data_IF_445833146585
#
_entry.id   IF_445833146585
#
_cell.length_a   1.000
_cell.length_b   1.000
_cell.length_c   1.000
_cell.angle_alpha   90.00
_cell.angle_beta   90.00
_cell.angle_gamma   90.00
#
_symmetry.space_group_name_H-M   'P 1'
#
loop_
_entity.id
_entity.type
_entity.pdbx_description
1 polymer ?
#
# COMPACT_ATOMS: atom_id res chain seq x y z
N UNK A 1 -15.26 16.05 10.28
CA UNK A 1 -16.58 16.58 9.81
C UNK A 1 -16.80 16.45 8.80
N UNK A 2 -17.40 15.00 8.40
CA UNK A 2 -17.54 14.77 6.46
C UNK A 2 -19.04 14.90 6.27
N UNK A 3 -19.56 14.96 5.39
CA UNK A 3 -21.05 15.04 4.40
C UNK A 3 -21.14 14.43 3.22
N UNK A 4 -21.93 13.23 3.22
CA UNK A 4 -22.45 12.13 2.52
C UNK A 4 -23.94 11.96 2.11
N UNK A 5 -23.67 12.60 1.03
CA UNK A 5 -25.54 12.70 0.47
C UNK A 5 -26.55 13.37 1.04
N UNK A 6 -26.15 14.16 1.59
CA UNK A 6 -26.26 15.49 2.41
C UNK A 6 -26.37 15.48 4.11
N UNK A 7 -25.70 14.18 4.32
CA UNK A 7 -26.15 13.85 5.60
C UNK A 7 -24.58 14.16 6.26
N UNK A 8 -24.69 14.71 7.24
CA UNK A 8 -23.35 15.20 8.02
C UNK A 8 -22.71 14.20 8.97
N UNK A 9 -21.39 13.89 9.22
CA UNK A 9 -20.89 13.02 9.91
C UNK A 9 -19.91 13.43 10.85
N UNK A 10 -19.94 13.59 12.31
CA UNK A 10 -19.28 14.32 13.36
C UNK A 10 -18.84 13.61 14.39
N UNK A 11 -17.74 13.49 14.65
CA UNK A 11 -17.13 12.90 15.20
C UNK A 11 -16.29 13.69 16.38
N UNK A 12 -15.87 13.30 17.45
CA UNK A 12 -15.09 14.02 18.74
C UNK A 12 -13.86 12.72 19.05
N UNK A 13 -13.07 13.67 19.40
CA UNK A 13 -12.01 12.25 20.15
C UNK A 13 -11.40 12.69 21.51
N UNK A 14 -10.92 12.02 22.13
CA UNK A 14 -9.89 12.30 23.36
C UNK A 14 -8.28 12.55 22.58
N UNK A 15 -7.74 13.27 24.04
CA UNK A 15 -6.19 13.45 23.64
C UNK A 15 -5.63 12.30 23.22
N UNK A 16 -5.47 10.95 23.09
CA UNK A 16 -4.84 9.58 22.97
C UNK A 16 -5.63 9.36 21.26
N UNK A 17 -6.43 10.11 20.63
CA UNK A 17 -7.11 9.79 19.60
C UNK A 17 -8.31 8.77 19.42
N UNK A 18 -8.72 8.54 20.53
CA UNK A 18 -9.78 7.54 20.95
C UNK A 18 -11.30 8.28 20.55
N UNK A 19 -12.37 7.77 19.62
CA UNK A 19 -13.06 8.41 18.94
C UNK A 19 -14.72 8.09 20.68
N UNK A 20 -14.71 9.17 20.85
CA UNK A 20 -15.44 9.48 22.23
C UNK A 20 -16.81 9.47 21.41
N UNK A 21 -17.08 10.31 20.34
CA UNK A 21 -18.73 9.97 20.13
C UNK A 21 -18.67 10.29 18.01
N UNK A 22 -20.10 9.64 17.81
CA UNK A 22 -20.57 9.56 16.62
C UNK A 22 -21.59 10.49 16.32
N UNK A 23 -21.69 11.36 15.19
CA UNK A 23 -23.11 11.94 15.34
C UNK A 23 -23.30 11.51 13.80
N UNK A 24 -24.70 10.99 13.32
CA UNK A 24 -24.72 10.74 12.00
C UNK A 24 -26.20 11.85 11.81
N UNK A 25 -26.38 13.06 11.05
CA UNK A 25 -27.64 14.21 11.26
C UNK A 25 -27.71 14.24 12.72
N UNK A 26 -29.11 14.25 12.96
CA UNK A 26 -29.45 14.33 14.45
C UNK A 26 -28.94 12.97 15.68
N UNK A 27 -28.71 11.85 14.93
CA UNK A 27 -28.11 10.90 15.77
C UNK A 27 -26.87 10.96 16.66
N UNK A 28 -26.18 11.02 17.76
CA UNK A 28 -25.24 10.73 18.35
C UNK A 28 -25.25 9.30 19.25
N UNK A 29 -24.28 8.70 18.84
CA UNK A 29 -23.53 7.76 19.51
C UNK A 29 -22.46 7.76 20.08
N UNK A 30 -22.49 7.05 21.12
CA UNK A 30 -21.58 7.60 22.36
C UNK A 30 -20.39 5.90 22.38
N UNK A 31 -18.77 5.89 22.42
CA UNK A 31 -18.07 5.42 22.90
C UNK A 31 -17.48 5.43 24.36
N UNK A 32 -17.37 4.30 25.20
CA UNK A 32 -16.60 4.15 26.44
C UNK A 32 -15.47 3.09 26.60
N UNK A 33 -14.35 3.80 27.16
CA UNK A 33 -13.51 3.34 27.61
C UNK A 33 -13.32 3.37 28.48
N UNK A 34 -13.52 2.26 29.57
CA UNK A 34 -13.22 1.87 30.56
C UNK A 34 -12.37 0.95 31.43
N UNK A 35 -11.39 0.90 30.42
CA UNK A 35 -10.30 0.18 31.40
C UNK A 35 -9.27 1.03 31.76
N UNK A 36 -8.82 1.01 32.61
CA UNK A 36 -7.75 1.73 33.43
C UNK A 36 -6.51 1.63 32.93
N UNK A 37 -6.41 0.02 32.50
CA UNK A 37 -4.94 -0.46 32.36
C UNK A 37 -4.62 -0.42 30.85
N UNK A 38 -5.70 -0.22 30.27
CA UNK A 38 -5.66 -0.21 28.69
C UNK A 38 -6.47 0.99 28.05
N UNK A 39 -6.02 2.49 28.11
CA UNK A 39 -7.01 3.23 27.64
C UNK A 39 -7.91 3.38 26.58
N UNK A 40 -7.24 2.59 25.72
CA UNK A 40 -7.63 2.48 24.08
C UNK A 40 -8.80 1.41 23.96
N UNK A 41 -8.75 0.37 24.65
CA UNK A 41 -9.93 -0.24 24.96
C UNK A 41 -11.15 -0.10 24.60
N UNK A 42 -11.78 -0.10 23.63
CA UNK A 42 -13.36 0.40 23.25
C UNK A 42 -14.10 -0.44 24.88
N UNK A 43 -14.96 -0.47 25.69
CA UNK A 43 -15.43 -1.51 26.41
C UNK A 43 -16.70 -0.97 26.07
N UNK A 44 -17.74 -0.19 25.82
CA UNK A 44 -18.66 -0.03 25.37
C UNK A 44 -18.62 0.96 24.13
N UNK A 45 -20.08 0.30 23.21
CA UNK A 45 -20.44 1.44 21.89
C UNK A 45 -21.94 1.52 21.97
N UNK A 46 -22.64 2.78 21.97
CA UNK A 46 -24.15 3.28 21.76
C UNK A 46 -24.44 2.52 23.71
N UNK A 47 -23.51 2.28 24.39
CA UNK A 47 -23.83 1.59 26.11
C UNK A 47 -24.24 0.33 25.83
N UNK A 48 -23.95 -0.36 24.49
CA UNK A 48 -23.86 -2.05 24.76
C UNK A 48 -22.24 -2.48 24.90
N UNK A 49 -22.14 -3.07 26.12
CA UNK A 49 -20.82 -3.98 26.52
C UNK A 49 -20.09 -4.55 25.58
N UNK A 50 -18.93 -4.61 25.35
CA UNK A 50 -17.73 -5.01 24.46
C UNK A 50 -16.97 -5.76 25.91
N UNK A 51 -16.54 -6.94 25.56
CA UNK A 51 -15.45 -7.80 26.64
C UNK A 51 -14.56 -8.52 25.76
N UNK A 52 -13.62 -8.43 26.52
CA UNK A 52 -12.30 -8.68 25.26
C UNK A 52 -11.07 -9.98 26.47
N UNK A 53 -10.07 -10.53 25.74
CA UNK A 53 -9.46 -11.36 26.57
C UNK A 53 -8.42 -11.07 25.42
N UNK A 54 -6.95 -10.75 26.06
CA UNK A 54 -5.24 -10.04 25.47
C UNK A 54 -5.86 -8.85 24.62
N UNK A 55 -6.36 -8.32 24.40
CA UNK A 55 -6.87 -7.52 23.21
C UNK A 55 -7.72 -7.70 22.19
N UNK A 56 -8.16 -8.67 22.44
CA UNK A 56 -9.13 -9.32 21.43
C UNK A 56 -10.82 -9.82 21.64
N UNK A 57 -11.76 -9.14 20.95
CA UNK A 57 -13.14 -9.04 21.75
C UNK A 57 -13.33 -10.12 22.05
N UNK A 58 -14.05 -10.61 22.78
CA UNK A 58 -14.53 -12.05 23.27
C UNK A 58 -16.70 -12.37 23.03
N UNK A 59 -17.00 -10.49 23.69
CA UNK A 59 -18.65 -10.38 22.88
C UNK A 59 -18.37 -8.71 22.71
N UNK A 60 -19.29 -8.83 21.78
CA UNK A 60 -19.22 -7.64 20.83
C UNK A 60 -20.30 -6.63 21.35
N UNK A 61 -20.34 -5.39 20.88
CA UNK A 61 -21.90 -4.65 21.45
C UNK A 61 -22.60 -4.75 20.37
N UNK A 62 -22.85 -5.96 19.31
CA UNK A 62 -24.44 -6.26 18.43
C UNK A 62 -24.18 -7.51 19.26
N UNK A 63 -24.36 -8.00 20.43
CA UNK A 63 -24.10 -9.70 20.61
C UNK A 63 -23.51 -9.96 20.01
N UNK A 64 -22.80 -10.20 19.17
CA UNK A 64 -21.49 -11.55 18.49
C UNK A 64 -20.88 -11.67 19.66
N UNK A 65 -20.17 -12.73 19.21
CA UNK A 65 -19.48 -13.26 20.25
C UNK A 65 -18.07 -13.86 19.30
N UNK A 66 -17.14 -14.20 19.31
CA UNK A 66 -15.87 -14.39 18.88
C UNK A 66 -14.93 -15.49 20.04
N UNK A 67 -14.21 -16.36 18.82
CA UNK A 67 -12.92 -16.93 19.91
C UNK A 67 -12.16 -16.53 18.65
N UNK A 68 -10.45 -16.98 19.18
CA UNK A 68 -9.93 -16.53 18.62
C UNK A 68 -8.48 -17.42 18.64
N UNK A 69 -7.26 -17.39 17.84
CA UNK A 69 -6.43 -18.33 17.66
C UNK A 69 -4.77 -17.61 17.31
N UNK A 70 -3.82 -17.97 17.62
CA UNK A 70 -2.32 -17.37 17.51
C UNK A 70 -1.95 -16.26 17.66
N UNK A 71 -2.66 -15.89 19.01
CA UNK A 71 -2.39 -14.88 19.59
C UNK A 71 -3.81 -13.54 18.94
N UNK A 72 -3.99 -13.41 17.91
CA UNK A 72 -5.04 -12.42 17.29
C UNK A 72 -5.84 -13.07 15.76
N UNK A 73 -5.71 -13.89 15.74
CA UNK A 73 -6.60 -14.53 14.67
C UNK A 73 -7.86 -15.08 14.63
N UNK A 74 -8.64 -14.42 14.31
CA UNK A 74 -10.35 -14.62 14.18
C UNK A 74 -10.44 -16.03 14.21
N UNK A 75 -10.88 -17.30 15.12
CA UNK A 75 -11.23 -18.34 14.57
C UNK A 75 -12.95 -18.63 14.93
N UNK A 76 -13.69 -18.14 15.15
CA UNK A 76 -14.67 -18.17 15.18
C UNK A 76 -15.44 -16.84 15.38
N UNK A 77 -16.77 -16.02 14.80
CA UNK A 77 -17.66 -15.51 14.79
C UNK A 77 -18.98 -16.25 15.00
N UNK A 78 -19.60 -16.15 16.06
CA UNK A 78 -21.31 -15.97 16.14
C UNK A 78 -21.91 -14.60 16.22
N UNK A 79 -22.64 -14.50 14.70
CA UNK A 79 -23.63 -13.61 14.49
C UNK A 79 -25.01 -14.11 14.32
N UNK A 80 -25.78 -13.26 15.26
CA UNK A 80 -27.14 -13.75 15.68
C UNK A 80 -27.20 -15.60 15.63
N UNK A 81 -27.65 -16.29 14.77
CA UNK A 81 -28.11 -17.83 14.49
C UNK A 81 -27.04 -18.25 13.64
N UNK A 82 -25.92 -17.35 13.46
CA UNK A 82 -24.95 -17.85 12.14
C UNK A 82 -23.59 -18.50 12.60
N UNK A 83 -22.82 -19.68 12.67
CA UNK A 83 -21.79 -19.91 13.07
C UNK A 83 -20.64 -19.97 11.83
N UNK A 84 -19.82 -18.65 11.99
CA UNK A 84 -18.63 -18.94 11.19
C UNK A 84 -17.14 -19.14 11.99
N UNK A 85 -16.89 -19.63 11.27
CA UNK A 85 -15.15 -20.44 11.14
C UNK A 85 -13.95 -20.39 10.28
N UNK A 86 -13.27 -19.82 11.01
CA UNK A 86 -12.10 -18.99 9.74
C UNK A 86 -10.61 -20.11 9.88
N UNK A 87 -10.08 -20.73 8.66
CA UNK A 87 -8.34 -21.05 9.15
C UNK A 87 -7.53 -20.23 8.04
N UNK A 88 -6.39 -20.14 8.47
CA UNK A 88 -5.29 -19.53 8.13
C UNK A 88 -4.14 -20.11 7.57
N UNK A 89 -3.54 -19.94 6.58
CA UNK A 89 -2.02 -20.11 6.38
C UNK A 89 -0.93 -19.84 7.32
N UNK A 90 -0.04 -20.43 6.58
CA UNK A 90 1.42 -20.82 7.50
C UNK A 90 2.10 -18.88 8.03
N UNK A 91 1.50 -18.51 6.73
CA UNK A 91 2.18 -16.71 6.67
C UNK A 91 0.90 -16.08 7.18
N UNK A 92 -0.04 -16.38 7.71
CA UNK A 92 -1.65 -16.29 8.94
C UNK A 92 -2.55 -15.51 8.10
N UNK A 93 -2.37 -15.46 6.66
CA UNK A 93 -3.06 -15.27 5.53
C UNK A 93 -4.59 -16.15 5.70
N UNK A 94 -5.91 -15.27 5.70
CA UNK A 94 -6.85 -16.30 5.66
C UNK A 94 -7.06 -17.01 4.52
N UNK A 95 -7.08 -18.22 4.78
CA UNK A 95 -7.42 -19.53 3.57
C UNK A 95 -8.67 -19.92 3.58
N UNK A 96 -9.71 -19.89 4.18
CA UNK A 96 -10.63 -20.38 3.89
C UNK A 96 -11.68 -20.05 5.54
N UNK A 97 -13.26 -19.44 4.70
CA UNK A 97 -14.34 -19.28 5.57
C UNK A 97 -15.19 -20.06 5.42
N UNK A 98 -15.79 -20.74 6.85
CA UNK A 98 -16.46 -21.60 6.97
C UNK A 98 -18.22 -20.43 7.23
N UNK A 99 -19.52 -20.72 6.51
CA UNK A 99 -20.64 -20.05 6.96
C UNK A 99 -21.74 -21.14 6.97
N UNK A 100 -22.23 -21.64 8.12
CA UNK A 100 -23.74 -22.53 8.32
C UNK A 100 -22.44 -23.77 7.36
N UNK A 101 -23.00 -24.45 6.81
CA UNK A 101 -22.42 -25.53 6.23
C UNK A 101 -21.85 -25.13 5.16
N UNK A 102 -21.73 -23.86 4.47
CA UNK A 102 -20.38 -23.51 3.13
C UNK A 102 -19.47 -22.84 3.44
N UNK A 103 -18.48 -23.58 2.71
CA UNK A 103 -17.01 -23.25 2.91
C UNK A 103 -16.53 -22.80 1.63
N UNK A 104 -15.92 -21.32 1.78
CA UNK A 104 -15.63 -20.58 0.89
C UNK A 104 -13.56 -20.96 0.81
N UNK A 105 -13.06 -20.98 0.42
CA UNK A 105 -11.81 -21.81 0.15
C UNK A 105 -11.05 -20.28 -0.83
N UNK A 106 -10.25 -19.59 -0.14
CA UNK A 106 -9.28 -18.38 -0.86
C UNK A 106 -7.85 -18.80 -1.80
N UNK A 107 -7.68 -18.73 -2.85
CA UNK A 107 -6.21 -18.07 -3.30
C UNK A 107 -5.73 -17.33 -2.97
N UNK A 108 -4.29 -16.88 -2.39
CA UNK A 108 -4.23 -15.59 -2.22
C UNK A 108 -2.53 -15.52 -3.16
N UNK A 109 -1.94 -14.34 -3.29
CA UNK A 109 -1.08 -14.37 -3.67
C UNK A 109 -0.42 -12.64 -3.65
N UNK A 110 0.39 -12.26 -2.47
CA UNK A 110 1.07 -11.00 -1.77
C UNK A 110 0.02 -10.59 -0.74
N UNK A 111 -0.87 -11.61 -0.13
CA UNK A 111 -2.07 -11.38 0.78
C UNK A 111 -3.17 -11.17 -0.22
N UNK A 112 -2.87 -10.61 -1.13
CA UNK A 112 -4.50 -10.37 -1.90
C UNK A 112 -5.40 -11.83 -2.34
N UNK A 113 -6.64 -11.74 -2.27
CA UNK A 113 -7.35 -12.90 -2.22
C UNK A 113 -7.74 -12.41 -4.14
N UNK A 114 -6.84 -13.71 -4.52
CA UNK A 114 -7.03 -14.00 -6.35
C UNK A 114 -8.21 -14.58 -7.02
N UNK A 115 -8.30 -15.81 -5.87
CA UNK A 115 -9.48 -16.65 -6.30
C UNK A 115 -9.78 -17.14 -4.98
N UNK A 116 -11.79 -16.64 -4.96
CA UNK A 116 -12.50 -17.37 -3.98
C UNK A 116 -12.96 -18.66 -4.78
N UNK A 117 -13.36 -19.66 -4.05
CA UNK A 117 -14.27 -21.15 -4.34
C UNK A 117 -15.07 -21.50 -3.24
N UNK A 118 -16.56 -21.73 -3.65
CA UNK A 118 -17.67 -22.06 -2.80
C UNK A 118 -18.68 -21.51 -2.95
N UNK A 119 -19.86 -22.41 -1.98
CA UNK A 119 -21.16 -21.95 -2.45
C UNK A 119 -21.44 -21.90 -3.93
N UNK A 120 -21.07 -23.00 -4.97
CA UNK A 120 -21.15 -23.50 -5.94
C UNK A 120 -21.24 -22.44 -6.68
N UNK A 121 -19.77 -21.02 -6.45
CA UNK A 121 -19.26 -20.01 -7.46
C UNK A 121 -18.09 -20.80 -7.16
N UNK A 122 -17.02 -19.61 -8.16
CA UNK A 122 -16.05 -19.58 -8.33
C UNK A 122 -15.77 -17.97 -9.06
N UNK A 123 -15.40 -17.04 -8.48
CA UNK A 123 -14.53 -15.71 -8.65
C UNK A 123 -13.05 -15.84 -8.43
N UNK A 124 -12.48 -15.29 -9.97
CA UNK A 124 -11.27 -15.11 -9.91
C UNK A 124 -11.18 -13.15 -9.99
N UNK A 125 -10.09 -12.80 -8.89
CA UNK A 125 -10.02 -11.51 -9.23
C UNK A 125 -8.93 -10.95 -9.85
N UNK A 126 -8.73 -9.70 -10.49
CA UNK A 126 -7.71 -9.34 -11.04
C UNK A 126 -7.41 -7.76 -10.11
N UNK A 127 -6.12 -7.58 -10.29
CA UNK A 127 -5.54 -6.25 -9.87
C UNK A 127 -4.77 -5.63 -10.61
N UNK A 128 -4.60 -4.35 -10.87
CA UNK A 128 -3.63 -3.24 -11.10
C UNK A 128 -2.25 -3.88 -10.61
N UNK A 129 -1.56 -2.55 -10.93
CA UNK A 129 -0.18 -2.51 -10.71
C UNK A 129 -0.03 -1.95 -8.99
N UNK A 130 -0.64 -1.21 -8.53
CA UNK A 130 -1.33 -0.56 -7.60
C UNK A 130 -2.18 -1.09 -6.54
N UNK A 131 -2.16 -2.58 -6.85
CA UNK A 131 -2.84 -3.51 -5.78
C UNK A 131 -4.30 -3.43 -6.00
N UNK A 132 -5.42 -2.32 -6.96
CA UNK A 132 -6.40 -2.02 -7.02
C UNK A 132 -7.17 -3.02 -7.58
N UNK A 133 -8.78 -3.28 -7.19
CA UNK A 133 -9.26 -4.04 -8.10
C UNK A 133 -9.68 -3.41 -9.68
N UNK A 134 -9.30 -4.72 -10.34
CA UNK A 134 -9.61 -3.94 -12.02
C UNK A 134 -10.68 -4.97 -12.48
N UNK A 135 -10.87 -6.20 -12.24
CA UNK A 135 -11.62 -7.57 -12.94
C UNK A 135 -12.17 -8.35 -11.95
N UNK A 136 -13.07 -8.85 -11.97
CA UNK A 136 -13.18 -9.85 -11.30
C UNK A 136 -13.90 -11.25 -12.58
N UNK A 137 -13.72 -12.45 -12.52
CA UNK A 137 -14.55 -12.87 -13.43
C UNK A 137 -15.31 -14.32 -12.23
N UNK A 138 -16.52 -13.67 -12.43
CA UNK A 138 -17.23 -14.36 -12.28
C UNK A 138 -18.37 -16.10 -12.92
N UNK A 139 -17.97 -16.88 -12.53
CA UNK A 139 -18.76 -18.22 -13.11
C UNK A 139 -18.56 -18.12 -14.67
N UNK A 140 -16.93 -17.55 -14.89
CA UNK A 140 -16.80 -17.96 -16.61
C UNK A 140 -17.02 -16.37 -17.25
N UNK A 141 -17.95 -15.53 -16.64
CA UNK A 141 -18.27 -13.82 -16.96
C UNK A 141 -17.08 -13.03 -16.43
N UNK A 142 -16.67 -12.10 -16.98
CA UNK A 142 -15.64 -11.17 -16.85
C UNK A 142 -16.28 -10.01 -16.26
N UNK A 143 -16.51 -8.93 -15.06
CA UNK A 143 -17.16 -7.87 -15.09
C UNK A 143 -15.71 -7.26 -14.68
N UNK A 144 -15.92 -5.76 -14.49
CA UNK A 144 -15.00 -4.67 -14.52
C UNK A 144 -15.16 -3.69 -13.51
N UNK A 145 -14.00 -3.38 -12.36
CA UNK A 145 -14.59 -2.46 -11.44
C UNK A 145 -14.40 -1.15 -11.40
N UNK A 146 -15.39 -0.35 -11.38
CA UNK A 146 -15.11 1.38 -10.95
C UNK A 146 -14.77 1.31 -10.09
N UNK A 147 -14.28 2.41 -9.84
CA UNK A 147 -13.75 3.05 -8.37
C UNK A 147 -13.75 4.11 -8.48
N UNK A 148 -13.72 4.91 -7.28
CA UNK A 148 -13.74 6.65 -6.91
C UNK A 148 -11.90 6.51 -6.65
N UNK A 149 -11.64 8.37 -6.84
CA UNK A 149 -10.34 8.66 -6.14
C UNK A 149 -9.59 8.14 -5.15
N UNK A 150 -10.72 7.40 -3.91
CA UNK A 150 -10.22 6.72 -2.74
C UNK A 150 -9.61 5.22 -2.52
N UNK A 151 -10.47 4.50 -4.05
CA UNK A 151 -9.99 3.29 -4.50
C UNK A 151 -10.68 2.44 -3.69
N UNK A 152 -12.09 2.94 -3.58
CA UNK A 152 -13.68 2.10 -2.88
C UNK A 152 -14.05 2.05 -4.21
N UNK A 153 -14.61 0.40 -4.16
CA UNK A 153 -15.64 -0.10 -5.17
C UNK A 153 -16.99 0.54 -5.31
N UNK A 154 -17.52 1.29 -6.29
CA UNK A 154 -18.66 2.22 -6.57
C UNK A 154 -19.89 1.70 -7.57
N UNK A 155 -19.07 1.19 -8.52
CA UNK A 155 -19.73 0.11 -9.51
C UNK A 155 -18.85 -1.13 -9.91
N UNK A 156 -20.07 -1.97 -10.41
CA UNK A 156 -19.48 -3.24 -11.40
C UNK A 156 -20.18 -3.22 -12.36
N UNK A 157 -19.41 -2.93 -13.62
CA UNK A 157 -19.84 -3.62 -14.91
C UNK A 157 -19.63 -4.31 -16.10
N UNK A 158 -20.92 -4.95 -16.62
CA UNK A 158 -20.22 -6.30 -17.27
C UNK A 158 -19.34 -5.72 -18.60
N UNK A 159 -19.03 -6.59 -19.82
CA UNK A 159 -18.60 -6.14 -20.63
C UNK A 159 -19.16 -5.42 -22.11
N UNK A 160 -20.88 -5.21 -21.75
CA UNK A 160 -21.58 -4.29 -22.61
C UNK A 160 -21.57 -3.23 -21.71
N UNK A 161 -20.82 -2.84 -20.64
CA UNK A 161 -20.82 -1.76 -19.84
C UNK A 161 -22.13 -0.63 -18.94
N UNK A 162 -23.13 -2.38 -19.23
CA UNK A 162 -24.11 -2.06 -17.77
C UNK A 162 -23.73 -2.48 -16.16
N UNK A 163 -24.17 -1.48 -15.68
CA UNK A 163 -24.31 -1.49 -14.30
C UNK A 163 -24.94 -2.54 -13.66
N UNK A 164 -24.05 -3.98 -12.80
CA UNK A 164 -24.31 -5.10 -12.68
C UNK A 164 -24.07 -5.12 -10.50
N UNK A 165 -23.64 -4.12 -10.47
CA UNK A 165 -23.58 -3.61 -8.96
C UNK A 165 -23.45 -2.27 -9.15
N UNK A 166 -23.56 -1.96 -7.64
CA UNK A 166 -23.47 -0.41 -7.13
C UNK A 166 -23.66 -0.33 -5.81
N UNK A 167 -22.63 0.95 -5.07
CA UNK A 167 -22.44 0.81 -4.10
C UNK A 167 -22.19 2.24 -3.04
N UNK A 168 -22.56 2.25 -2.26
CA UNK A 168 -22.01 3.83 -1.51
C UNK A 168 -21.62 3.61 -0.26
N UNK A 169 -20.85 4.11 0.71
CA UNK A 169 -20.41 4.38 1.74
C UNK A 169 -20.16 5.75 2.77
N UNK A 170 -20.19 5.59 3.93
CA UNK A 170 -20.16 6.39 4.97
C UNK A 170 -18.59 6.76 4.66
N UNK A 171 -17.91 7.99 5.42
CA UNK A 171 -16.73 8.60 5.24
C UNK A 171 -15.41 7.26 6.28
N UNK A 172 -16.17 6.17 6.93
CA UNK A 172 -15.55 5.76 7.62
C UNK A 172 -15.67 3.62 7.08
N UNK A 173 -16.34 3.65 5.62
CA UNK A 173 -16.84 2.32 4.65
C UNK A 173 -17.41 1.87 4.81
N UNK A 174 -18.41 2.25 6.15
CA UNK A 174 -20.00 1.23 6.26
C UNK A 174 -21.18 1.83 5.02
N UNK A 175 -21.45 0.39 4.36
CA UNK A 175 -22.01 0.20 3.26
C UNK A 175 -23.63 1.13 4.16
N UNK A 176 -23.78 2.18 2.59
CA UNK A 176 -25.16 3.06 3.24
C UNK A 176 -26.25 2.32 2.00
N UNK A 177 -25.29 2.29 0.69
CA UNK A 177 -26.60 1.37 -0.02
C UNK A 177 -25.34 0.30 -0.91
N UNK A 178 -26.62 -0.63 -1.27
CA UNK A 178 -25.72 -2.20 -2.63
C UNK A 178 -27.37 -2.08 -3.01
N UNK A 179 -26.83 -2.14 -4.63
CA UNK A 179 -27.99 -2.48 -5.42
C UNK A 179 -27.88 -3.39 -6.98
N UNK A 180 -28.12 -4.09 -7.43
CA UNK A 180 -27.70 -4.96 -8.62
C UNK A 180 -27.14 -5.96 -8.67
N UNK A 181 -27.55 -7.50 -9.46
CA UNK A 181 -27.26 -8.61 -9.63
C UNK A 181 -25.99 -9.04 -8.96
N UNK A 182 -24.89 -8.73 -8.93
CA UNK A 182 -23.66 -8.77 -8.52
C UNK A 182 -23.17 -8.11 -6.85
N UNK A 183 -24.15 -7.67 -6.69
CA UNK A 183 -24.07 -6.39 -4.70
C UNK A 183 -23.82 -7.63 -4.14
N UNK A 184 -24.24 -8.55 -3.93
CA UNK A 184 -24.30 -9.68 -2.89
C UNK A 184 -23.04 -10.67 -2.91
N UNK A 185 -22.60 -10.77 -4.31
CA UNK A 185 -21.85 -11.80 -4.88
C UNK A 185 -20.46 -11.17 -4.69
N UNK A 186 -19.99 -9.74 -4.89
CA UNK A 186 -18.97 -9.15 -4.88
C UNK A 186 -18.67 -9.15 -3.40
N UNK A 187 -16.99 -10.01 -2.84
CA UNK A 187 -16.69 -9.21 -1.63
C UNK A 187 -15.65 -7.99 -1.60
N UNK A 188 -15.25 -7.34 -2.64
CA UNK A 188 -14.54 -6.36 -3.00
C UNK A 188 -15.34 -4.98 -2.62
N UNK A 189 -15.13 -4.59 -1.70
CA UNK A 189 -15.82 -2.81 -1.43
C UNK A 189 -15.14 -2.00 -1.44
N UNK A 190 -15.03 -1.19 -0.10
CA UNK A 190 -14.71 0.09 0.57
C UNK A 190 -13.00 -0.25 0.66
N UNK A 191 -12.07 0.74 -0.12
CA UNK A 191 -10.65 0.50 -0.61
C UNK A 191 -10.55 -0.52 -0.87
N UNK A 192 -11.18 -1.24 -1.75
CA UNK A 192 -10.53 -2.68 -2.48
C UNK A 192 -10.24 -3.43 -0.92
N UNK A 193 -10.89 -3.41 -0.03
CA UNK A 193 -10.81 -4.65 0.63
C UNK A 193 -12.22 -5.90 0.83
N UNK A 194 -11.76 -6.97 1.17
CA UNK A 194 -12.54 -8.17 1.46
C UNK A 194 -13.32 -7.62 2.82
N UNK A 195 -14.77 -7.54 2.16
CA UNK A 195 -16.20 -7.45 2.94
C UNK A 195 -16.70 -8.93 3.79
N UNK A 196 -16.99 -9.20 4.71
CA UNK A 196 -17.41 -10.42 5.19
C UNK A 196 -19.03 -9.95 5.47
N UNK A 197 -19.67 -10.31 4.52
CA UNK A 197 -21.22 -9.73 4.74
C UNK A 197 -21.67 -10.16 6.23
N UNK A 198 -21.39 -11.35 6.72
CA UNK A 198 -21.88 -11.87 7.83
C UNK A 198 -21.44 -10.78 8.88
N UNK A 199 -20.74 -10.81 9.21
CA UNK A 199 -20.13 -10.10 10.82
C UNK A 199 -20.07 -8.42 10.33
N UNK A 200 -20.23 -7.82 9.23
CA UNK A 200 -20.05 -6.39 8.12
C UNK A 200 -18.68 -6.18 8.88
N UNK A 201 -17.67 -6.82 9.22
CA UNK A 201 -16.28 -6.54 9.13
C UNK A 201 -15.20 -6.63 7.77
N UNK A 202 -14.38 -5.70 7.36
CA UNK A 202 -13.78 -6.12 6.32
C UNK A 202 -12.02 -6.57 7.16
N UNK A 203 -11.57 -7.50 5.99
CA UNK A 203 -10.80 -8.35 6.46
C UNK A 203 -9.40 -7.57 5.81
N UNK A 204 -8.66 -7.17 5.88
CA UNK A 204 -7.41 -6.23 6.43
C UNK A 204 -5.92 -7.27 6.39
N UNK A 205 -6.01 -9.02 5.78
CA UNK A 205 -5.17 -9.43 5.69
C UNK A 205 -4.68 -9.81 7.12
N UNK A 206 -4.32 -8.84 8.18
CA UNK A 206 -3.54 -9.32 9.80
C UNK A 206 -4.53 -8.83 10.67
N UNK A 207 -5.92 -7.89 10.45
CA UNK A 207 -7.00 -7.52 10.74
C UNK A 207 -8.05 -7.75 10.51
N UNK A 208 -9.25 -7.39 11.07
CA UNK A 208 -10.85 -7.46 11.14
C UNK A 208 -10.93 -5.72 11.72
N UNK A 209 -11.84 -4.72 10.73
CA UNK A 209 -11.77 -3.49 10.77
C UNK A 209 -13.09 -3.83 10.79
N UNK A 210 -13.82 -2.77 11.62
CA UNK A 210 -15.59 -2.49 11.52
C UNK A 210 -15.62 -1.05 11.48
N UNK A 211 -16.59 -1.00 10.62
CA UNK A 211 -16.66 0.52 9.74
C UNK A 211 -17.79 0.68 10.63
N UNK A 212 -19.08 0.28 11.19
CA UNK A 212 -19.21 0.66 12.01
C UNK A 212 -18.75 1.48 13.35
N UNK A 213 -18.05 1.21 13.59
CA UNK A 213 -17.48 1.99 14.81
C UNK A 213 -16.17 2.24 14.59
N UNK A 214 -15.61 2.48 12.95
CA UNK A 214 -14.20 3.11 12.35
C UNK A 214 -12.93 2.69 13.32
N UNK A 215 -13.11 1.55 13.68
CA UNK A 215 -11.72 0.83 14.50
C UNK A 215 -11.54 -0.45 14.21
N UNK A 216 -10.18 -0.90 14.28
CA UNK A 216 -9.86 -2.64 14.17
C UNK A 216 -10.51 -2.95 15.42
N UNK A 217 -10.89 -4.46 15.16
CA UNK A 217 -11.33 -4.93 16.39
C UNK A 217 -10.51 -5.47 17.45
N UNK A 218 -9.58 -5.77 17.08
CA UNK A 218 -8.09 -6.23 17.70
C UNK A 218 -7.17 -5.31 17.81
N UNK A 219 -6.81 -5.40 18.52
CA UNK A 219 -5.30 -4.95 18.96
C UNK A 219 -4.02 -4.99 17.62
N UNK A 220 -3.66 -4.42 17.53
CA UNK A 220 -2.41 -3.94 16.47
C UNK A 220 -1.26 -4.88 17.34
N UNK A 221 -0.16 -5.57 16.39
CA UNK A 221 0.98 -5.78 16.80
C UNK A 221 2.18 -4.98 17.80
N UNK A 222 2.96 -5.59 18.63
CA UNK A 222 3.73 -4.31 19.44
C UNK A 222 4.94 -3.59 18.55
N UNK A 223 4.61 -4.50 17.52
CA UNK A 223 6.21 -4.15 16.53
C UNK A 223 5.61 -3.12 15.56
N UNK A 224 4.39 -2.71 15.00
CA UNK A 224 3.90 -2.37 14.46
C UNK A 224 3.61 -0.70 15.19
N UNK A 225 3.94 -0.13 16.01
CA UNK A 225 3.93 0.57 16.96
C UNK A 225 4.81 1.56 16.90
N UNK A 226 4.91 2.75 15.82
CA UNK A 226 6.07 4.13 15.98
C UNK A 226 5.78 4.95 16.43
N UNK A 227 6.91 5.01 17.62
CA UNK A 227 6.97 5.90 18.38
C UNK A 227 6.89 7.39 18.01
N UNK A 228 7.07 7.47 16.64
CA UNK A 228 7.31 9.00 16.13
C UNK A 228 6.06 9.62 15.98
N UNK A 229 5.10 8.78 16.11
CA UNK A 229 3.44 9.18 15.40
C UNK A 229 2.81 9.72 16.35
N UNK A 230 1.50 10.80 16.89
CA UNK A 230 1.12 11.10 18.11
C UNK A 230 -0.27 10.26 18.08
N UNK A 231 -0.67 9.39 17.53
CA UNK A 231 -1.66 8.07 17.15
C UNK A 231 -0.46 6.79 16.98
N UNK A 232 0.00 6.63 16.95
CA UNK A 232 0.91 5.29 16.55
C UNK A 232 0.88 4.24 17.59
N UNK A 233 0.77 5.02 19.19
CA UNK A 233 0.73 4.20 19.76
C UNK A 233 -1.22 3.44 20.18
N UNK A 234 -1.66 4.22 19.46
CA UNK A 234 -3.61 3.67 19.27
C UNK A 234 -3.32 2.36 18.89
N UNK A 235 -3.37 1.32 19.25
CA UNK A 235 -3.18 -0.34 18.91
C UNK A 235 -4.85 -0.36 17.90
N UNK A 236 -5.75 0.62 18.40
CA UNK A 236 -7.31 0.50 17.65
C UNK A 236 -7.34 1.35 16.07
N UNK A 237 -6.77 2.41 16.03
CA UNK A 237 -7.17 3.07 15.62
C UNK A 237 -6.84 2.64 13.78
N UNK A 238 -7.89 3.01 12.85
CA UNK A 238 -8.04 3.21 11.58
C UNK A 238 -7.48 3.84 11.00
N UNK A 239 -6.26 4.02 10.20
CA UNK A 239 -5.76 5.12 9.71
C UNK A 239 -5.39 5.93 9.85
N UNK A 240 -5.25 6.31 11.46
CA UNK A 240 -5.11 7.63 12.58
C UNK A 240 -5.94 8.60 12.34
N UNK A 241 -7.56 7.74 12.14
CA UNK A 241 -8.05 8.37 12.15
C UNK A 241 -8.59 9.62 10.88
N UNK A 242 -7.89 9.33 10.13
CA UNK A 242 -7.63 9.95 8.72
C UNK A 242 -7.81 9.04 7.98
N UNK A 243 -9.28 8.66 7.76
CA UNK A 243 -9.89 7.04 6.32
C UNK A 243 -10.12 7.98 5.44
N UNK A 244 -10.57 9.39 5.21
CA UNK A 244 -10.83 10.37 3.83
C UNK A 244 -9.31 10.10 3.07
N UNK A 245 -8.35 10.39 3.77
CA UNK A 245 -7.06 10.75 2.98
C UNK A 245 -5.81 9.46 3.07
N UNK A 246 -5.96 8.40 3.92
CA UNK A 246 -5.29 7.36 4.42
C UNK A 246 -5.78 6.08 4.11
N UNK A 247 -4.78 4.74 3.76
CA UNK A 247 -5.53 3.77 3.36
C UNK A 247 -4.76 2.64 4.44
N UNK A 248 -5.18 1.21 4.61
CA UNK A 248 -4.39 0.42 5.55
C UNK A 248 -4.34 -0.62 5.12
N UNK A 249 -3.92 -0.92 3.81
CA UNK A 249 -3.84 -2.12 2.72
C UNK A 249 -3.47 -3.64 3.64
N UNK A 250 -2.82 -3.59 4.62
CA UNK A 250 -2.41 -4.99 5.31
C UNK A 250 -3.26 -4.89 6.52
N UNK A 251 -3.62 -3.84 7.42
CA UNK A 251 -4.30 -4.04 8.57
C UNK A 251 -3.09 -3.82 9.77
N UNK A 252 -1.95 -3.07 9.12
CA UNK A 252 -0.60 -3.09 10.29
C UNK A 252 0.15 -1.46 9.94
N UNK A 253 -0.15 -0.89 8.83
CA UNK A 253 0.54 0.24 8.32
C UNK A 253 -0.53 0.95 7.20
N UNK A 254 -0.57 2.24 7.56
CA UNK A 254 -1.62 3.17 7.00
C UNK A 254 -0.49 4.26 6.08
N UNK A 255 -1.37 4.28 4.52
CA UNK A 255 -0.34 4.82 3.95
C UNK A 255 -1.23 6.36 3.46
N UNK A 256 -0.87 7.65 3.39
CA UNK A 256 -1.27 8.61 2.85
C UNK A 256 -2.04 8.51 1.08
N UNK A 257 -3.22 8.28 0.76
CA UNK A 257 -3.84 7.57 -0.20
C UNK A 257 -2.97 8.55 -1.51
N UNK A 258 -2.70 9.89 -1.24
CA UNK A 258 -1.88 11.12 -2.23
C UNK A 258 -0.67 10.17 -2.32
N UNK A 259 -0.07 9.52 -1.62
CA UNK A 259 1.59 8.90 -1.32
C UNK A 259 1.52 7.52 -2.39
N UNK A 260 0.25 6.73 -2.32
CA UNK A 260 0.26 5.83 -2.99
C UNK A 260 0.08 6.19 -4.40
N UNK A 261 -0.88 7.17 -4.65
CA UNK A 261 -1.78 7.34 -5.80
C UNK A 261 0.19 7.83 -6.62
N UNK A 262 0.59 9.15 -5.92
CA UNK A 262 2.00 9.50 -6.85
C UNK A 262 2.81 8.40 -7.01
N UNK A 263 3.32 7.71 -6.09
CA UNK A 263 4.04 6.47 -6.30
C UNK A 263 3.78 6.45 -7.85
N UNK A 264 2.41 5.28 -7.79
CA UNK A 264 1.88 5.33 -8.92
C UNK A 264 2.16 5.45 -10.16
N UNK A 265 1.85 6.78 -10.17
CA UNK A 265 2.19 8.36 -11.37
C UNK A 265 3.31 8.11 -11.75
N UNK A 266 4.30 8.59 -10.52
CA UNK A 266 5.80 8.29 -10.61
C UNK A 266 6.48 7.34 -11.51
N UNK A 267 5.75 6.09 -11.20
CA UNK A 267 6.43 4.77 -11.97
C UNK A 267 5.79 5.04 -13.01
N UNK A 268 4.77 5.22 -13.76
CA UNK A 268 4.01 5.18 -14.76
C UNK A 268 4.79 6.32 -15.83
N UNK A 269 5.13 7.79 -15.32
CA UNK A 269 6.19 8.58 -15.63
C UNK A 269 7.25 8.49 -16.12
N UNK A 270 8.03 7.52 -14.90
CA UNK A 270 9.19 6.45 -15.38
C UNK A 270 9.19 6.02 -16.40
N UNK A 271 8.56 4.71 -16.15
CA UNK A 271 7.88 3.85 -17.47
C UNK A 271 7.57 4.04 -18.55
N UNK A 272 6.88 5.38 -18.89
CA UNK A 272 6.09 6.15 -19.93
C UNK A 272 7.92 6.71 -20.77
N UNK A 273 8.41 7.08 -19.97
CA UNK A 273 9.79 8.86 -20.04
C UNK A 273 10.84 7.94 -19.25
N UNK A 274 11.81 7.03 -19.27
CA UNK A 274 12.68 6.45 -18.14
C UNK A 274 14.03 7.74 -18.43
N UNK A 275 13.66 8.91 -17.02
CA UNK A 275 15.00 9.68 -16.84
C UNK A 275 14.96 9.39 -15.45
N UNK A 276 16.46 10.17 -15.04
CA UNK A 276 16.97 9.94 -13.75
C UNK A 276 15.92 10.85 -13.03
N UNK A 277 15.40 11.52 -13.66
CA UNK A 277 14.66 12.82 -12.94
C UNK A 277 13.05 12.02 -12.41
N UNK A 278 12.23 10.93 -13.58
CA UNK A 278 11.18 10.36 -12.74
C UNK A 278 11.48 9.35 -12.08
N UNK A 279 12.87 8.55 -12.23
CA UNK A 279 13.49 7.73 -11.33
C UNK A 279 13.32 7.80 -10.10
N UNK A 280 13.87 9.41 -10.08
CA UNK A 280 13.92 9.88 -8.78
C UNK A 280 12.98 9.90 -7.82
N UNK A 281 11.96 10.66 -8.81
CA UNK A 281 10.56 10.89 -8.17
C UNK A 281 9.81 9.47 -8.00
N UNK A 282 10.09 8.56 -8.80
CA UNK A 282 8.98 7.09 -8.13
C UNK A 282 9.91 6.53 -6.68
N UNK A 283 10.96 6.68 -6.82
CA UNK A 283 12.01 6.62 -6.02
C UNK A 283 11.28 7.28 -4.38
N UNK A 284 11.43 8.59 -4.48
CA UNK A 284 11.39 9.21 -3.60
C UNK A 284 9.58 8.94 -2.86
N UNK A 285 8.56 8.88 -3.94
CA UNK A 285 7.15 8.86 -3.66
C UNK A 285 6.85 7.24 -3.12
N UNK A 286 7.92 5.94 -3.55
CA UNK A 286 7.94 5.04 -2.90
C UNK A 286 8.49 4.89 -1.38
N UNK A 287 9.07 5.60 -1.23
CA UNK A 287 9.90 5.92 0.11
C UNK A 287 9.26 6.30 0.86
N UNK A 288 8.52 7.89 0.79
CA UNK A 288 7.03 8.18 1.12
C UNK A 288 5.71 7.08 1.89
N UNK A 289 6.00 6.01 0.98
CA UNK A 289 5.32 4.69 1.74
C UNK A 289 5.49 4.36 3.21
N UNK A 290 6.50 4.44 3.13
CA UNK A 290 7.47 4.35 4.68
C UNK A 290 6.96 4.56 5.53
N UNK A 291 6.59 3.99 6.69
CA UNK A 291 6.06 4.84 8.25
C UNK A 291 7.61 5.30 8.66
N UNK A 292 6.76 6.82 8.78
CA UNK A 292 7.98 8.40 9.39
C UNK A 292 8.12 9.19 8.02
N UNK A 293 8.17 8.81 7.32
CA UNK A 293 9.01 9.03 6.01
C UNK A 293 7.70 10.56 5.34
N UNK A 294 8.29 11.77 5.57
CA UNK A 294 7.20 12.83 5.02
C UNK A 294 6.69 12.81 3.68
N UNK A 295 5.27 12.98 3.30
CA UNK A 295 4.96 13.18 2.36
C UNK A 295 5.94 13.67 1.15
N UNK A 296 5.99 13.11 0.24
CA UNK A 296 7.00 13.60 -1.13
C UNK A 296 6.16 14.41 -1.51
N UNK A 297 4.55 14.79 -1.89
CA UNK A 297 3.38 15.52 -2.46
C UNK A 297 4.12 16.92 -1.84
N UNK A 298 4.41 17.19 -1.24
CA UNK A 298 5.13 18.77 -0.53
C UNK A 298 6.54 18.66 -0.63
N UNK A 299 7.11 17.97 -0.97
CA UNK A 299 8.62 18.00 -1.48
C UNK A 299 8.47 18.66 -3.12
N UNK A 300 7.48 17.86 -3.62
CA UNK A 300 7.31 18.06 -5.17
C UNK A 300 6.87 19.25 -5.25
N UNK A 301 5.62 19.95 -4.79
CA UNK A 301 5.40 21.12 -5.13
C UNK A 301 6.00 21.93 -5.09
N UNK A 302 6.95 22.15 -3.61
CA UNK A 302 8.28 22.93 -3.57
C UNK A 302 9.44 22.89 -4.86
N UNK A 303 9.79 21.36 -5.16
CA UNK A 303 10.42 21.43 -6.07
C UNK A 303 9.84 22.51 -7.39
N UNK A 304 8.74 21.57 -7.70
CA UNK A 304 8.21 22.84 -9.23
C UNK A 304 8.14 23.94 -8.92
N UNK A 305 8.02 25.14 -7.63
CA UNK A 305 8.23 26.37 -7.53
C UNK A 305 9.56 26.69 -7.52
N UNK A 306 10.40 25.74 -7.15
CA UNK A 306 11.77 26.26 -7.33
C UNK A 306 11.91 26.18 -8.51
N UNK A 307 11.81 24.88 -9.49
CA UNK A 307 12.19 25.17 -10.72
C UNK A 307 11.58 26.00 -11.72
N UNK A 308 10.22 26.44 -11.58
CA UNK A 308 9.57 27.30 -12.01
C UNK A 308 10.39 28.94 -11.84
N UNK A 309 10.81 28.78 -10.54
CA UNK A 309 12.01 30.25 -10.69
C UNK A 309 13.46 30.16 -11.23
N UNK A 310 13.74 28.95 -11.32
CA UNK A 310 15.13 28.77 -11.71
C UNK A 310 15.28 29.03 -13.36
N UNK A 311 13.70 28.58 -13.50
CA UNK A 311 13.59 29.04 -14.98
C UNK A 311 13.91 29.94 -15.72
N UNK A 312 12.73 30.46 -15.10
CA UNK A 312 12.37 32.34 -15.22
C UNK A 312 13.80 32.96 -14.90
N UNK A 313 15.21 32.45 -14.19
CA UNK A 313 16.39 33.17 -13.97
C UNK A 313 17.33 32.51 -15.13
N UNK A 314 16.75 31.14 -15.78
CA UNK A 314 17.81 30.61 -16.89
C UNK A 314 17.75 31.17 -18.11
N UNK A 315 17.35 32.15 -18.58
CA UNK A 315 16.56 33.29 -19.57
C UNK A 315 18.29 33.58 -19.93
N UNK A 316 19.51 33.94 -18.80
CA UNK A 316 20.86 35.05 -19.26
C UNK A 316 21.70 33.55 -19.41
N UNK A 317 21.86 32.43 -19.10
CA UNK A 317 23.09 31.15 -19.21
C UNK A 317 23.19 30.12 -20.30
N UNK A 318 22.84 30.98 -21.60
CA UNK A 318 23.02 29.82 -22.84
C UNK A 318 24.67 29.93 -23.29
N UNK A 319 25.32 28.89 -22.00
CA UNK A 319 26.74 28.60 -22.21
C UNK A 319 27.24 27.74 -21.52
N UNK A 320 27.02 26.22 -21.58
CA UNK A 320 27.92 25.43 -20.91
C UNK A 320 27.08 24.11 -20.61
N UNK A 321 26.12 23.79 -21.64
CA UNK A 321 25.73 21.99 -20.89
C UNK A 321 27.32 21.10 -20.88
N UNK A 322 26.89 20.71 -19.48
CA UNK A 322 27.74 19.38 -18.79
C UNK A 322 27.18 18.30 -19.18
N UNK A 323 27.65 17.12 -19.10
CA UNK A 323 27.38 15.62 -19.26
C UNK A 323 25.72 15.34 -18.67
N UNK A 324 25.08 14.68 -19.11
CA UNK A 324 24.01 14.47 -18.62
C UNK A 324 23.64 12.84 -18.96
N UNK A 325 22.81 12.30 -18.20
CA UNK A 325 22.52 11.05 -18.14
C UNK A 325 21.68 10.71 -19.69
N UNK A 326 22.18 9.59 -20.13
CA UNK A 326 21.86 9.22 -21.87
C UNK A 326 22.90 9.31 -22.62
N UNK A 327 23.52 10.45 -22.28
CA UNK A 327 25.04 10.59 -23.03
C UNK A 327 25.86 9.67 -23.05
N UNK A 328 26.78 9.72 -24.28
CA UNK A 328 28.50 9.12 -24.50
C UNK A 328 29.13 9.23 -22.64
N UNK A 329 29.46 8.16 -22.26
CA UNK A 329 30.08 8.24 -20.70
C UNK A 329 31.28 8.80 -20.99
N UNK A 330 32.03 9.12 -22.21
CA UNK A 330 33.45 9.40 -22.30
C UNK A 330 33.43 11.07 -22.89
N UNK A 331 32.10 11.68 -23.01
CA UNK A 331 32.00 13.63 -22.95
C UNK A 331 32.94 14.12 -22.19
N UNK A 332 33.30 14.85 -22.42
CA UNK A 332 34.18 16.04 -21.52
C UNK A 332 33.48 16.40 -20.73
N UNK A 333 34.24 16.46 -19.54
CA UNK A 333 33.96 16.93 -18.03
C UNK A 333 32.71 18.55 -18.51
N UNK A 334 32.31 19.21 -17.35
CA UNK A 334 31.91 20.27 -18.02
C UNK A 334 33.14 21.85 -17.82
N UNK A 335 34.42 20.98 -17.22
CA UNK A 335 35.43 21.93 -17.13
C UNK A 335 36.42 21.54 -18.36
N UNK A 336 35.67 20.94 -19.78
CA UNK A 336 36.42 20.54 -20.68
C UNK A 336 37.83 19.43 -20.46
N UNK A 337 37.63 18.61 -19.96
CA UNK A 337 38.23 17.50 -19.23
C UNK A 337 38.50 16.09 -19.51
N UNK A 338 38.92 15.32 -20.02
CA UNK A 338 38.34 13.86 -20.11
C UNK A 338 37.69 12.91 -18.57
N UNK A 339 36.88 12.61 -18.45
CA UNK A 339 36.42 12.22 -17.31
C UNK A 339 37.41 11.29 -17.30
N UNK A 340 37.44 11.77 -15.78
CA UNK A 340 38.42 10.35 -14.58
C UNK A 340 37.38 8.92 -14.79
N UNK A 341 38.37 7.94 -14.22
CA UNK A 341 37.57 6.87 -13.92
C UNK A 341 36.24 6.89 -12.93
N UNK A 342 36.56 7.48 -11.75
CA UNK A 342 35.36 7.48 -10.92
C UNK A 342 34.40 8.01 -11.78
N UNK A 343 34.19 9.37 -12.55
CA UNK A 343 33.45 9.73 -13.27
C UNK A 343 32.74 8.69 -13.74
N UNK A 344 34.06 8.25 -15.27
CA UNK A 344 33.22 7.00 -15.83
C UNK A 344 32.19 6.31 -15.44
N UNK A 345 32.58 5.67 -14.45
CA UNK A 345 31.92 4.54 -13.45
C UNK A 345 31.11 4.90 -13.17
N UNK A 346 30.97 6.42 -12.49
CA UNK A 346 29.11 6.98 -12.01
C UNK A 346 28.05 7.07 -13.22
N UNK A 347 29.28 7.72 -14.50
CA UNK A 347 27.89 7.76 -15.58
C UNK A 347 27.42 6.69 -16.15
N UNK A 348 28.30 5.28 -16.28
CA UNK A 348 28.13 3.97 -16.51
C UNK A 348 26.68 3.20 -15.92
N UNK A 349 26.89 3.49 -14.76
CA UNK A 349 25.90 3.17 -13.55
C UNK A 349 24.35 3.74 -13.92
N UNK A 350 24.78 5.04 -13.97
CA UNK A 350 23.69 6.19 -13.99
C UNK A 350 22.98 5.45 -15.58
N UNK A 351 23.63 5.62 -16.95
CA UNK A 351 23.14 5.14 -18.00
C UNK A 351 22.75 3.69 -18.25
N UNK A 352 23.14 2.58 -17.12
CA UNK A 352 23.03 1.20 -17.12
C UNK A 352 20.90 1.33 -16.29
N UNK A 353 21.29 2.36 -15.60
CA UNK A 353 19.80 2.39 -15.01
C UNK A 353 19.21 2.92 -15.68
N UNK A 354 19.29 3.68 -16.44
CA UNK A 354 18.68 4.02 -17.94
C UNK A 354 17.75 3.04 -18.93
N UNK A 355 19.01 2.53 -19.42
CA UNK A 355 18.52 1.91 -20.84
C UNK A 355 17.98 0.07 -20.14
N UNK A 356 18.69 -0.59 -19.02
CA UNK A 356 18.17 -2.02 -18.12
C UNK A 356 17.61 -1.82 -17.21
N UNK A 357 17.00 -0.55 -17.00
CA UNK A 357 15.91 -0.80 -16.07
C UNK A 357 14.99 -1.89 -15.33
N UNK A 358 14.63 -2.73 -16.48
CA UNK A 358 14.01 -4.42 -16.22
C UNK A 358 14.64 -5.11 -15.52
N UNK A 359 16.34 -5.11 -15.32
CA UNK A 359 17.03 -5.93 -14.90
C UNK A 359 17.55 -6.18 -13.63
N UNK A 360 17.11 -4.83 -13.09
CA UNK A 360 17.74 -4.70 -11.99
C UNK A 360 16.33 -3.98 -11.08
N UNK A 361 16.45 -4.42 -9.44
CA UNK A 361 15.37 -4.36 -8.31
C UNK A 361 15.36 -2.92 -8.51
N UNK A 362 14.52 -2.24 -7.62
CA UNK A 362 14.42 -0.91 -7.11
C UNK A 362 15.34 -0.09 -6.17
N UNK A 363 15.62 -0.86 -5.12
CA UNK A 363 16.87 -0.70 -4.55
C UNK A 363 18.52 -0.51 -5.09
N UNK A 364 18.57 -1.80 -6.28
CA UNK A 364 19.87 -1.74 -7.08
C UNK A 364 19.48 -0.14 -8.21
N UNK A 365 18.52 0.28 -8.40
CA UNK A 365 18.08 0.82 -9.54
C UNK A 365 18.27 2.57 -8.56
N UNK A 366 17.61 2.64 -7.32
CA UNK A 366 18.22 3.59 -6.45
C UNK A 366 19.63 4.02 -6.37
N UNK A 367 20.48 2.76 -6.22
CA UNK A 367 22.04 3.11 -6.12
C UNK A 367 22.74 3.48 -7.34
N UNK A 368 21.82 3.09 -8.56
CA UNK A 368 22.94 3.31 -9.41
C UNK A 368 22.33 4.35 -10.04
N UNK A 369 21.42 5.21 -10.44
CA UNK A 369 20.64 6.65 -10.11
C UNK A 369 21.85 7.31 -9.21
N UNK A 370 22.44 7.32 -7.64
CA UNK A 370 23.43 7.89 -7.45
C UNK A 370 24.97 7.38 -7.98
N UNK A 371 24.95 6.93 -9.00
CA UNK A 371 26.28 6.45 -9.98
C UNK A 371 27.08 5.24 -8.88
N UNK A 372 26.49 4.77 -8.22
CA UNK A 372 26.76 3.24 -7.45
C UNK A 372 26.09 2.35 -8.27
N UNK A 373 27.26 1.11 -8.44
CA UNK A 373 26.85 -0.16 -8.47
C UNK A 373 25.63 -0.76 -8.07
N UNK A 374 25.02 -1.56 -8.40
CA UNK A 374 23.93 -2.47 -7.99
C UNK A 374 24.76 -3.69 -7.39
N UNK A 375 24.27 -3.83 -6.33
CA UNK A 375 24.59 -5.36 -5.69
C UNK A 375 24.45 -6.97 -6.18
N UNK A 376 25.22 -7.73 -6.14
CA UNK A 376 25.66 -9.22 -6.28
C UNK A 376 25.45 -9.94 -5.23
N UNK A 377 24.43 -11.11 -5.19
CA UNK A 377 24.60 -11.84 -3.68
C UNK A 377 25.63 -13.09 -3.97
N UNK A 378 26.64 -13.35 -3.25
CA UNK A 378 27.58 -13.99 -3.38
C UNK A 378 26.92 -15.56 -2.59
N UNK A 379 27.59 -16.27 -4.02
CA UNK A 379 26.77 -18.01 -3.46
C UNK A 379 27.35 -18.53 -2.53
N UNK A 380 28.63 -18.06 -2.12
CA UNK A 380 29.89 -18.90 -0.88
C UNK A 380 29.73 -17.95 0.19
N UNK A 381 28.89 -17.22 -0.08
CA UNK A 381 28.82 -16.53 1.46
C UNK A 381 27.70 -16.12 1.81
N UNK A 382 27.07 -15.79 0.98
CA UNK A 382 25.37 -15.11 1.29
C UNK A 382 25.30 -13.58 1.52
N UNK A 383 26.41 -12.80 1.29
CA UNK A 383 26.46 -11.73 1.32
C UNK A 383 26.68 -10.58 0.04
N UNK A 384 26.33 -9.61 0.20
CA UNK A 384 25.75 -8.63 -0.87
C UNK A 384 26.79 -7.85 -1.09
N UNK A 385 27.36 -8.03 -2.57
CA UNK A 385 29.10 -7.12 -2.72
C UNK A 385 28.10 -6.47 -4.02
N UNK A 386 29.31 -4.76 -4.27
CA UNK A 386 28.60 -4.07 -5.36
C UNK A 386 29.38 -5.10 -6.40
N UNK A 387 28.59 -4.70 -7.99
CA UNK A 387 29.18 -4.88 -8.97
C UNK A 387 30.13 -4.24 -9.49
N UNK A 388 31.01 -5.04 -10.23
CA UNK A 388 32.49 -4.10 -10.67
C UNK A 388 32.74 -4.00 -12.20
N UNK A 389 33.37 -2.91 -12.70
CA UNK A 389 33.70 -2.79 -13.93
C UNK A 389 35.31 -3.53 -14.38
N UNK A 390 35.20 -4.41 -15.23
CA UNK A 390 36.27 -4.72 -16.04
C UNK A 390 36.98 -4.59 -16.87
N UNK A 391 38.49 -4.35 -17.13
CA UNK A 391 38.91 -3.48 -18.22
C UNK A 391 39.63 -4.80 -19.03
N UNK A 392 38.98 -5.54 -20.25
CA UNK A 392 40.23 -6.56 -20.80
C UNK A 392 41.46 -5.99 -21.21
N UNK A 393 41.60 -5.11 -21.79
CA UNK A 393 42.77 -4.62 -22.05
C UNK A 393 43.59 -3.20 -21.24
N UNK A 394 43.10 -3.08 -20.05
CA UNK A 394 43.98 -2.28 -19.27
C UNK A 394 42.75 -0.64 -19.42
N UNK A 395 42.77 0.46 -18.41
CA UNK A 395 42.86 1.38 -18.49
C UNK A 395 43.50 2.80 -19.13
N UNK A 396 43.86 2.27 -20.23
CA UNK A 396 44.57 3.37 -20.87
C UNK A 396 43.92 4.02 -22.11
N UNK A 397 43.88 5.09 -22.71
CA UNK A 397 43.70 5.96 -23.86
C UNK A 397 41.82 5.27 -24.08
N UNK A 398 41.45 5.09 -25.61
CA UNK A 398 40.10 4.85 -25.38
C UNK A 398 39.84 3.50 -24.41
N UNK A 399 40.62 2.36 -24.19
CA UNK A 399 40.26 1.15 -23.49
C UNK A 399 39.58 1.63 -21.81
N UNK A 400 40.06 3.16 -21.21
CA UNK A 400 38.95 3.34 -20.14
C UNK A 400 37.62 3.55 -20.13
N UNK A 401 37.18 3.27 -21.80
CA UNK A 401 35.37 3.40 -21.59
C UNK A 401 35.04 1.71 -22.06
N UNK A 402 36.13 0.98 -22.36
CA UNK A 402 35.93 -0.38 -22.83
C UNK A 402 36.28 -1.28 -21.34
N UNK A 403 34.85 -1.56 -21.31
CA UNK A 403 34.59 -2.67 -20.09
C UNK A 403 33.41 -3.48 -19.83
N UNK A 404 33.58 -4.04 -18.93
CA UNK A 404 32.08 -5.53 -18.79
C UNK A 404 31.97 -5.35 -17.45
N UNK A 405 30.58 -5.55 -16.59
CA UNK A 405 30.30 -5.94 -15.59
C UNK A 405 30.70 -7.44 -14.78
N UNK A 406 31.21 -7.56 -13.83
CA UNK A 406 31.30 -8.60 -13.59
C UNK A 406 31.16 -8.67 -11.49
N UNK A 407 31.26 -10.03 -11.47
CA UNK A 407 30.65 -9.98 -9.44
C UNK A 407 32.52 -9.87 -9.01
N UNK A 408 32.83 -9.49 -7.94
CA UNK A 408 34.07 -9.29 -7.17
C UNK A 408 34.64 -10.51 -7.38
N UNK A 409 34.01 -11.65 -7.18
CA UNK A 409 34.65 -12.86 -7.37
C UNK A 409 35.02 -13.18 -8.49
N UNK A 410 34.23 -13.40 -9.46
CA UNK A 410 34.63 -13.46 -10.77
C UNK A 410 35.64 -12.41 -11.49
N UNK A 411 35.99 -10.96 -11.28
CA UNK A 411 36.61 -10.33 -11.30
C UNK A 411 38.18 -10.79 -10.71
N UNK A 412 38.19 -11.43 -9.53
CA UNK A 412 39.21 -11.72 -9.10
C UNK A 412 39.65 -13.37 -9.84
N UNK A 413 38.87 -14.11 -10.93
CA UNK A 413 39.07 -15.08 -11.02
C UNK A 413 40.12 -14.45 -13.25
N UNK A 414 39.91 -13.25 -13.29
CA UNK A 414 39.87 -12.75 -14.28
C UNK A 414 41.50 -12.14 -14.40
#
# INVERSE_FOLDING_TARGET
>A
SAVVGGTRYTYTYDTAGNIQSKKVGSTKTNYTYGNSAWRDLLTAYGGNTITYSGGNPTKYYDGSTFTWTQGRRLATAKVGSTNISYTYDMAGVRSSKTVGSTTYKYTTLSGLVTRQTGGNATIDFVYDESNQPLAMKYNGKVYYYVLNAQGDVVRIVDGSRNVVASYSYDPWGKLLSSSGTLANVNPLRYRGYYYDSETGFYYLQSRYYDPEIGRFINADSYASTDATGLLSTNMFAYCENNPVMRVDPTGELFWDILDVFMAALSWDDFLESPSLVNLGWAALDTLALLPGVPSSGYARRGVEVVSSISHANKAKDVAKVGWKVGDDISNLTRAGNVPSWSTVRQRYWKNEALTNYKEYSPEDLLRMSQGRAPLALNPNNGKMYPMELHHPNGRKGSDLFNFIQVTPWKHAEI
#
